data_IF_065471404056
#
_entry.id   IF_065471404056
#
_cell.length_a   1.000
_cell.length_b   1.000
_cell.length_c   1.000
_cell.angle_alpha   90.00
_cell.angle_beta   90.00
_cell.angle_gamma   90.00
#
_symmetry.space_group_name_H-M   'P 1'
#
loop_
_entity.id
_entity.type
_entity.pdbx_description
1 polymer ?
2 water ?
#
# COMPACT_ATOMS: atom_id res chain seq x y z
N UNK A 1 -9.98 -16.80 6.09
CA UNK A 1 -10.16 -15.95 4.89
C UNK A 1 -9.26 -16.32 3.73
N UNK A 2 -7.96 -16.56 3.99
CA UNK A 2 -7.09 -16.96 2.86
C UNK A 2 -6.75 -15.78 1.95
N UNK A 3 -5.78 -16.04 1.09
CA UNK A 3 -5.25 -15.10 0.09
C UNK A 3 -3.84 -15.60 -0.18
N UNK A 4 -3.47 -15.62 -1.45
CA UNK A 4 -2.15 -16.10 -1.84
C UNK A 4 -1.12 -15.04 -1.49
N UNK A 5 -0.12 -15.51 -0.80
CA UNK A 5 1.01 -14.63 -0.39
C UNK A 5 1.86 -14.47 -1.65
N UNK A 6 2.10 -13.20 -1.94
CA UNK A 6 2.82 -12.76 -3.13
C UNK A 6 3.72 -11.55 -2.84
N UNK A 7 5.02 -11.74 -3.03
CA UNK A 7 5.98 -10.68 -2.77
C UNK A 7 5.40 -9.37 -3.33
N UNK A 8 5.73 -8.28 -2.64
CA UNK A 8 5.29 -6.95 -2.99
C UNK A 8 5.85 -6.40 -4.29
N UNK A 9 7.10 -6.76 -4.47
CA UNK A 9 7.92 -6.37 -5.63
C UNK A 9 8.79 -7.56 -6.04
N UNK A 10 9.10 -7.52 -7.31
CA UNK A 10 9.93 -8.46 -8.08
C UNK A 10 10.54 -7.50 -9.11
N UNK A 11 11.84 -7.54 -9.33
CA UNK A 11 12.46 -6.58 -10.27
C UNK A 11 13.71 -7.23 -10.86
N UNK A 12 14.24 -6.47 -11.79
CA UNK A 12 15.43 -6.70 -12.58
C UNK A 12 15.61 -5.69 -13.74
N UNK A 13 16.82 -5.69 -14.24
CA UNK A 13 17.42 -4.93 -15.33
C UNK A 13 16.90 -5.50 -16.64
N UNK A 14 16.68 -4.68 -17.64
CA UNK A 14 16.13 -5.16 -18.90
C UNK A 14 16.95 -6.30 -19.48
N UNK A 15 16.24 -7.35 -19.92
CA UNK A 15 16.80 -8.57 -20.51
C UNK A 15 16.75 -9.70 -19.45
N UNK A 16 16.77 -9.20 -18.24
CA UNK A 16 16.72 -9.96 -16.99
C UNK A 16 15.42 -10.79 -16.97
N UNK A 17 15.54 -11.87 -16.25
CA UNK A 17 14.52 -12.89 -16.02
C UNK A 17 14.05 -12.73 -14.58
N UNK A 18 12.78 -12.43 -14.40
CA UNK A 18 12.25 -12.27 -13.02
C UNK A 18 11.29 -13.40 -12.69
N UNK A 19 11.03 -13.61 -11.40
CA UNK A 19 10.12 -14.58 -10.88
C UNK A 19 9.23 -14.02 -9.75
N UNK A 20 7.95 -14.28 -9.96
CA UNK A 20 6.91 -13.93 -9.01
C UNK A 20 6.48 -15.29 -8.41
N UNK A 21 6.59 -15.33 -7.11
CA UNK A 21 6.23 -16.42 -6.22
C UNK A 21 4.89 -16.01 -5.58
N UNK A 22 4.09 -17.02 -5.34
CA UNK A 22 2.71 -16.91 -4.79
C UNK A 22 2.51 -18.07 -3.82
N UNK A 23 2.80 -17.83 -2.54
CA UNK A 23 2.68 -18.90 -1.56
C UNK A 23 1.32 -19.08 -0.93
N UNK A 24 0.53 -19.84 -1.66
CA UNK A 24 -0.84 -20.25 -1.27
C UNK A 24 -0.67 -21.42 -0.27
N UNK A 25 -1.76 -22.08 0.10
CA UNK A 25 -1.69 -23.19 1.09
C UNK A 25 -1.89 -24.56 0.51
N UNK A 26 -1.56 -25.59 1.29
CA UNK A 26 -1.69 -26.99 0.82
C UNK A 26 -3.17 -27.34 0.65
N UNK A 27 -3.84 -26.41 0.02
CA UNK A 27 -5.27 -26.41 -0.30
C UNK A 27 -5.51 -25.74 -1.65
N UNK A 28 -4.85 -24.64 -1.93
CA UNK A 28 -5.02 -23.95 -3.23
C UNK A 28 -3.94 -24.35 -4.21
N UNK A 29 -2.74 -23.86 -4.03
CA UNK A 29 -1.61 -24.19 -4.92
C UNK A 29 -1.34 -25.71 -4.73
N UNK A 30 -1.54 -26.06 -3.46
CA UNK A 30 -1.29 -27.44 -3.03
C UNK A 30 -2.37 -28.38 -3.54
N UNK A 31 -2.58 -28.45 -4.85
CA UNK A 31 -3.59 -29.32 -5.43
C UNK A 31 -4.26 -28.75 -6.67
N UNK A 32 -4.84 -27.57 -6.55
CA UNK A 32 -5.59 -26.86 -7.57
C UNK A 32 -4.82 -26.07 -8.61
N UNK A 33 -5.56 -25.87 -9.71
CA UNK A 33 -5.16 -25.14 -10.92
C UNK A 33 -4.75 -23.71 -10.56
N UNK A 34 -3.64 -23.22 -11.10
CA UNK A 34 -3.21 -21.83 -10.76
C UNK A 34 -3.24 -21.02 -12.06
N UNK A 35 -3.90 -19.88 -11.93
CA UNK A 35 -4.19 -18.86 -12.92
C UNK A 35 -3.41 -17.57 -12.72
N UNK A 36 -2.80 -17.06 -13.79
CA UNK A 36 -2.02 -15.82 -13.67
C UNK A 36 -2.55 -14.71 -14.61
N UNK A 37 -2.80 -13.61 -13.91
CA UNK A 37 -3.25 -12.33 -14.44
C UNK A 37 -2.20 -11.23 -14.25
N UNK A 38 -2.01 -10.47 -15.31
CA UNK A 38 -1.09 -9.30 -15.24
C UNK A 38 -2.10 -8.14 -15.13
N UNK A 39 -1.86 -7.07 -14.43
CA UNK A 39 -2.87 -6.01 -14.35
C UNK A 39 -2.33 -4.61 -14.46
N UNK A 40 -2.82 -3.87 -15.44
CA UNK A 40 -2.43 -2.46 -15.61
C UNK A 40 -3.57 -1.49 -15.21
N UNK A 41 -3.28 -0.62 -14.26
CA UNK A 41 -4.33 0.38 -13.92
C UNK A 41 -4.77 1.02 -15.27
N UNK A 42 -6.07 1.20 -15.31
CA UNK A 42 -6.72 1.82 -16.48
C UNK A 42 -7.10 0.76 -17.53
N UNK A 43 -6.71 -0.47 -17.22
CA UNK A 43 -6.95 -1.63 -18.06
C UNK A 43 -7.38 -2.82 -17.21
N UNK A 44 -8.30 -3.56 -17.82
CA UNK A 44 -8.93 -4.77 -17.27
C UNK A 44 -7.80 -5.79 -17.21
N UNK A 45 -7.86 -6.62 -16.19
CA UNK A 45 -6.79 -7.65 -16.04
C UNK A 45 -6.68 -8.50 -17.29
N UNK A 46 -5.52 -9.11 -17.45
CA UNK A 46 -5.26 -10.01 -18.58
C UNK A 46 -4.99 -11.42 -18.03
N UNK A 47 -5.50 -12.40 -18.76
CA UNK A 47 -5.21 -13.78 -18.35
C UNK A 47 -3.83 -14.18 -18.94
N UNK A 48 -2.90 -14.39 -18.05
CA UNK A 48 -1.52 -14.74 -18.38
C UNK A 48 -1.35 -16.24 -18.68
N UNK A 49 -1.03 -16.98 -17.63
CA UNK A 49 -0.82 -18.44 -17.66
C UNK A 49 -2.21 -18.93 -17.24
N UNK A 50 -2.72 -19.78 -18.08
CA UNK A 50 -4.11 -20.28 -17.93
C UNK A 50 -4.34 -21.39 -16.96
N UNK A 51 -3.56 -22.45 -16.89
CA UNK A 51 -3.82 -23.51 -15.93
C UNK A 51 -2.50 -24.00 -15.37
N UNK A 52 -1.97 -23.18 -14.48
CA UNK A 52 -0.72 -23.47 -13.80
C UNK A 52 0.51 -23.05 -14.64
N UNK A 53 0.74 -23.80 -15.69
CA UNK A 53 1.87 -23.60 -16.62
C UNK A 53 1.40 -23.34 -18.04
N UNK A 54 0.24 -23.88 -18.33
CA UNK A 54 -0.39 -23.74 -19.66
C UNK A 54 -0.85 -22.31 -19.85
N UNK A 55 -0.12 -21.67 -20.73
CA UNK A 55 -0.23 -20.28 -21.16
C UNK A 55 -1.45 -20.01 -22.00
N UNK A 56 -1.90 -18.77 -21.96
CA UNK A 56 -3.06 -18.29 -22.74
C UNK A 56 -2.58 -17.82 -24.11
N UNK A 57 -3.50 -17.30 -24.91
CA UNK A 57 -3.16 -16.80 -26.26
C UNK A 57 -2.99 -15.28 -26.10
N UNK A 58 -2.10 -14.79 -26.92
CA UNK A 58 -1.72 -13.36 -26.90
C UNK A 58 -0.37 -13.42 -26.11
N UNK A 59 -0.52 -14.04 -24.94
CA UNK A 59 0.57 -14.29 -23.98
C UNK A 59 1.78 -14.85 -24.74
N UNK A 60 2.92 -14.35 -24.36
CA UNK A 60 4.28 -14.55 -24.82
C UNK A 60 5.09 -15.56 -24.04
N UNK A 61 6.03 -16.10 -24.78
CA UNK A 61 6.99 -17.14 -24.42
C UNK A 61 7.89 -16.72 -23.26
N UNK A 62 8.00 -15.40 -23.18
CA UNK A 62 8.81 -14.81 -22.10
C UNK A 62 8.16 -15.27 -20.79
N UNK A 63 6.84 -15.09 -20.72
CA UNK A 63 6.04 -15.46 -19.55
C UNK A 63 5.87 -16.98 -19.52
N UNK A 64 6.53 -17.45 -18.51
CA UNK A 64 6.63 -18.86 -18.15
C UNK A 64 6.01 -19.06 -16.76
N UNK A 65 5.63 -20.30 -16.48
CA UNK A 65 5.01 -20.60 -15.19
C UNK A 65 5.17 -22.07 -14.80
N UNK A 66 5.58 -22.24 -13.56
CA UNK A 66 5.78 -23.51 -12.91
C UNK A 66 4.93 -23.62 -11.65
N UNK A 67 3.88 -24.43 -11.62
CA UNK A 67 3.18 -24.59 -10.31
C UNK A 67 4.10 -25.58 -9.57
N UNK A 68 4.04 -25.69 -8.26
CA UNK A 68 4.99 -26.64 -7.59
C UNK A 68 4.38 -27.34 -6.39
N UNK A 69 5.02 -27.12 -5.24
CA UNK A 69 4.45 -27.72 -3.98
C UNK A 69 3.28 -26.70 -3.86
N UNK A 70 3.12 -26.23 -2.68
CA UNK A 70 2.10 -25.20 -2.35
C UNK A 70 2.57 -23.89 -2.94
N UNK A 71 3.14 -23.89 -4.14
CA UNK A 71 3.65 -22.59 -4.65
C UNK A 71 3.75 -22.53 -6.14
N UNK A 72 3.54 -21.37 -6.75
CA UNK A 72 3.67 -21.31 -8.24
C UNK A 72 4.75 -20.31 -8.58
N UNK A 73 5.02 -20.15 -9.87
CA UNK A 73 6.05 -19.18 -10.28
C UNK A 73 5.98 -18.62 -11.68
N UNK A 74 5.55 -17.36 -11.79
CA UNK A 74 5.51 -16.66 -13.10
C UNK A 74 6.97 -16.17 -13.27
N UNK A 75 7.54 -16.36 -14.42
CA UNK A 75 8.95 -15.92 -14.67
C UNK A 75 8.84 -14.98 -15.84
N UNK A 76 9.09 -13.69 -15.79
CA UNK A 76 8.90 -12.89 -17.02
C UNK A 76 10.22 -12.86 -17.79
N UNK A 77 10.61 -14.05 -18.15
CA UNK A 77 11.81 -14.46 -18.88
C UNK A 77 12.16 -13.72 -20.16
N UNK A 78 12.60 -12.48 -20.08
CA UNK A 78 13.05 -11.65 -21.17
C UNK A 78 12.82 -10.18 -20.91
N UNK A 79 12.75 -9.81 -19.64
CA UNK A 79 12.45 -8.45 -19.18
C UNK A 79 12.62 -7.38 -20.25
N UNK A 80 11.46 -6.97 -20.68
CA UNK A 80 11.22 -5.88 -21.69
C UNK A 80 10.46 -4.93 -20.75
N UNK A 81 10.42 -3.65 -21.00
CA UNK A 81 9.82 -2.64 -20.16
C UNK A 81 8.33 -2.50 -19.96
N UNK A 82 7.57 -3.22 -20.73
CA UNK A 82 6.09 -3.15 -20.72
C UNK A 82 5.57 -4.08 -19.63
N UNK A 83 6.54 -4.82 -19.12
CA UNK A 83 6.37 -5.84 -18.10
C UNK A 83 6.13 -5.30 -16.70
N UNK A 84 6.32 -4.00 -16.49
CA UNK A 84 6.09 -3.42 -15.13
C UNK A 84 4.58 -3.13 -15.16
N UNK A 85 3.94 -4.02 -14.50
CA UNK A 85 2.54 -4.31 -14.30
C UNK A 85 2.39 -4.90 -12.91
N UNK A 86 1.30 -5.54 -12.67
CA UNK A 86 0.86 -6.22 -11.48
C UNK A 86 0.64 -7.67 -11.95
N UNK A 87 0.91 -8.61 -11.07
CA UNK A 87 0.70 -10.00 -11.41
C UNK A 87 0.14 -10.61 -10.14
N UNK A 88 -1.10 -10.97 -10.34
CA UNK A 88 -1.98 -11.63 -9.40
C UNK A 88 -2.05 -13.11 -9.89
N UNK A 89 -2.18 -13.93 -8.87
CA UNK A 89 -2.30 -15.38 -8.92
C UNK A 89 -3.58 -15.68 -8.10
N UNK A 90 -4.45 -16.43 -8.73
CA UNK A 90 -5.72 -16.93 -8.26
C UNK A 90 -5.59 -18.46 -8.28
N UNK A 91 -6.24 -19.11 -7.35
CA UNK A 91 -6.18 -20.58 -7.31
C UNK A 91 -7.49 -20.93 -6.61
N UNK A 92 -7.73 -22.18 -6.31
CA UNK A 92 -8.94 -22.57 -5.65
C UNK A 92 -8.81 -23.11 -4.24
N UNK A 93 -9.52 -22.41 -3.36
CA UNK A 93 -9.46 -22.81 -1.93
C UNK A 93 -10.49 -23.92 -1.67
N UNK A 94 -10.91 -23.80 -0.44
CA UNK A 94 -11.85 -24.55 0.34
C UNK A 94 -12.36 -23.82 1.58
N UNK A 95 -12.01 -22.54 1.69
CA UNK A 95 -12.48 -21.76 2.85
C UNK A 95 -13.90 -21.31 2.48
N UNK A 96 -14.46 -22.12 1.62
CA UNK A 96 -15.82 -22.05 1.12
C UNK A 96 -15.90 -23.16 0.04
N UNK A 97 -15.45 -22.66 -1.07
CA UNK A 97 -15.45 -23.46 -2.36
C UNK A 97 -15.14 -22.20 -3.22
N UNK A 98 -14.03 -21.64 -2.68
CA UNK A 98 -13.50 -20.40 -3.18
C UNK A 98 -12.02 -20.42 -3.57
N UNK A 99 -11.84 -19.52 -4.51
CA UNK A 99 -10.63 -19.14 -5.20
C UNK A 99 -10.02 -17.93 -4.48
N UNK A 100 -8.85 -18.11 -3.90
CA UNK A 100 -8.16 -17.03 -3.19
C UNK A 100 -7.14 -16.42 -4.14
N UNK A 101 -6.93 -15.10 -4.00
CA UNK A 101 -5.97 -14.49 -4.91
C UNK A 101 -4.77 -14.00 -4.10
N UNK A 102 -3.80 -13.63 -4.91
CA UNK A 102 -2.56 -13.15 -4.34
C UNK A 102 -2.69 -11.64 -4.07
N UNK A 103 -1.84 -11.28 -3.15
CA UNK A 103 -1.77 -9.88 -2.77
C UNK A 103 -1.14 -9.05 -3.89
N UNK A 104 -0.71 -9.72 -4.95
CA UNK A 104 -0.12 -9.03 -6.11
C UNK A 104 1.31 -8.68 -5.88
N UNK A 105 2.05 -8.39 -6.93
CA UNK A 105 3.50 -8.08 -6.85
C UNK A 105 3.78 -7.19 -8.07
N UNK A 106 4.48 -6.10 -7.84
CA UNK A 106 4.76 -5.15 -8.88
C UNK A 106 6.17 -5.37 -9.45
N UNK A 107 6.16 -5.45 -10.78
CA UNK A 107 7.46 -5.66 -11.38
C UNK A 107 7.83 -4.25 -11.88
N UNK A 108 9.04 -3.99 -11.52
CA UNK A 108 9.76 -2.77 -11.86
C UNK A 108 10.96 -3.20 -12.70
N UNK A 109 11.12 -2.55 -13.83
CA UNK A 109 12.31 -2.85 -14.69
C UNK A 109 13.40 -1.95 -14.08
N UNK A 110 14.32 -2.51 -13.34
CA UNK A 110 15.38 -1.67 -12.75
C UNK A 110 15.86 -0.73 -13.88
N UNK A 111 15.74 0.53 -13.55
CA UNK A 111 16.02 1.70 -14.36
C UNK A 111 17.04 2.54 -13.58
N UNK A 112 17.38 2.00 -12.42
CA UNK A 112 18.39 2.62 -11.51
C UNK A 112 18.92 1.43 -10.71
N UNK A 113 20.14 1.45 -10.29
CA UNK A 113 20.75 0.37 -9.48
C UNK A 113 19.78 0.06 -8.35
N UNK A 114 19.55 -1.21 -8.07
CA UNK A 114 18.62 -1.55 -6.97
C UNK A 114 19.16 -0.96 -5.68
N UNK A 115 18.36 -0.12 -5.01
CA UNK A 115 18.74 0.47 -3.74
C UNK A 115 17.83 -0.08 -2.62
N UNK A 116 18.46 -0.37 -1.51
CA UNK A 116 18.05 -0.86 -0.21
C UNK A 116 17.90 0.37 0.70
N UNK A 117 16.85 0.38 1.51
CA UNK A 117 16.52 1.55 2.32
C UNK A 117 17.28 1.70 3.59
N UNK A 118 17.31 2.98 4.01
CA UNK A 118 17.97 3.30 5.28
C UNK A 118 16.86 3.49 6.30
N UNK A 119 16.87 2.73 7.36
CA UNK A 119 15.83 2.87 8.39
C UNK A 119 16.49 3.60 9.57
N UNK A 120 15.72 4.56 10.02
CA UNK A 120 16.09 5.44 11.13
C UNK A 120 14.89 5.36 12.07
N UNK A 121 15.16 4.68 13.16
CA UNK A 121 14.16 4.40 14.21
C UNK A 121 14.30 5.47 15.29
N UNK A 122 13.21 6.21 15.53
CA UNK A 122 13.25 7.31 16.52
C UNK A 122 12.29 6.99 17.63
N UNK A 123 12.70 7.24 18.81
CA UNK A 123 11.79 7.00 19.98
C UNK A 123 10.93 8.23 20.25
N UNK A 124 10.08 8.16 21.27
CA UNK A 124 9.18 9.20 21.68
C UNK A 124 9.91 10.49 22.06
N UNK A 125 9.44 11.51 21.36
CA UNK A 125 9.79 12.93 21.39
C UNK A 125 9.62 13.40 22.82
N UNK A 126 10.40 14.36 23.26
CA UNK A 126 10.17 14.73 24.70
C UNK A 126 8.91 15.57 24.80
N UNK A 127 8.75 16.58 23.96
CA UNK A 127 7.52 17.37 24.09
C UNK A 127 6.44 16.28 24.24
N UNK A 128 6.46 15.31 23.36
CA UNK A 128 5.45 14.24 23.33
C UNK A 128 5.25 13.48 24.60
N UNK A 129 6.28 12.90 25.14
CA UNK A 129 6.17 12.10 26.36
C UNK A 129 5.51 12.86 27.49
N UNK A 130 5.60 14.19 27.52
CA UNK A 130 5.06 15.03 28.62
C UNK A 130 3.57 15.27 28.54
N UNK A 131 3.07 15.11 27.37
CA UNK A 131 1.73 15.20 26.89
C UNK A 131 0.94 13.90 27.07
N UNK A 132 1.54 12.90 27.65
CA UNK A 132 0.88 11.61 27.84
C UNK A 132 0.58 10.87 26.54
N UNK A 133 1.55 10.91 25.64
CA UNK A 133 1.41 10.24 24.32
C UNK A 133 2.83 9.75 24.00
N UNK A 134 2.98 8.79 23.14
CA UNK A 134 4.29 8.21 22.77
C UNK A 134 4.11 7.52 21.43
N UNK A 135 4.82 8.02 20.44
CA UNK A 135 4.80 7.54 19.05
C UNK A 135 6.22 7.29 18.58
N UNK A 136 6.49 6.28 17.79
CA UNK A 136 7.84 6.11 17.26
C UNK A 136 7.56 6.03 15.75
N UNK A 137 8.61 6.36 15.06
CA UNK A 137 8.66 6.42 13.58
C UNK A 137 9.76 5.51 13.05
N UNK A 138 9.51 5.01 11.86
CA UNK A 138 10.51 4.14 11.19
C UNK A 138 10.83 4.87 9.89
N UNK A 139 11.86 5.68 9.87
CA UNK A 139 12.02 6.41 8.58
C UNK A 139 12.64 5.42 7.63
N UNK A 140 11.92 5.18 6.54
CA UNK A 140 12.48 4.28 5.52
C UNK A 140 12.83 5.12 4.30
N UNK A 141 13.94 5.83 4.32
CA UNK A 141 14.28 6.68 3.15
C UNK A 141 15.13 5.92 2.15
N UNK A 142 15.25 6.48 0.96
CA UNK A 142 16.02 6.03 -0.17
C UNK A 142 16.00 4.67 -0.80
N UNK A 143 14.89 4.03 -1.08
CA UNK A 143 14.83 2.66 -1.69
C UNK A 143 14.36 2.74 -3.12
N UNK A 144 14.50 1.69 -3.89
CA UNK A 144 14.11 1.54 -5.29
C UNK A 144 14.47 0.10 -5.70
N UNK A 145 13.54 -0.63 -6.21
CA UNK A 145 12.14 -0.24 -6.42
C UNK A 145 11.45 0.34 -5.19
N UNK A 146 10.20 0.82 -5.37
CA UNK A 146 9.39 1.42 -4.32
C UNK A 146 8.34 0.59 -3.61
N UNK A 147 8.81 -0.45 -2.93
CA UNK A 147 7.94 -1.37 -2.17
C UNK A 147 8.72 -2.09 -1.05
N UNK A 148 8.60 -1.48 0.10
CA UNK A 148 9.18 -1.93 1.35
C UNK A 148 8.03 -2.67 2.12
N UNK A 149 8.40 -3.33 3.17
CA UNK A 149 7.51 -4.07 4.00
C UNK A 149 7.88 -3.80 5.46
N UNK A 150 6.94 -3.25 6.24
CA UNK A 150 7.38 -2.96 7.62
C UNK A 150 6.71 -3.95 8.57
N UNK A 151 7.29 -3.99 9.74
CA UNK A 151 6.78 -4.84 10.82
C UNK A 151 7.58 -4.46 12.05
N UNK A 152 6.92 -4.18 13.15
CA UNK A 152 7.51 -3.88 14.45
C UNK A 152 7.43 -5.06 15.42
N UNK A 153 8.09 -4.77 16.54
CA UNK A 153 8.15 -5.75 17.62
C UNK A 153 8.49 -4.98 18.91
N UNK A 154 8.07 -5.61 19.97
CA UNK A 154 8.30 -5.15 21.34
C UNK A 154 8.98 -6.41 21.90
N UNK A 155 9.99 -6.27 22.69
CA UNK A 155 10.75 -7.38 23.28
C UNK A 155 10.51 -8.65 22.45
N UNK A 156 11.04 -8.62 21.27
CA UNK A 156 11.08 -9.61 20.23
C UNK A 156 9.78 -10.19 19.75
N UNK A 157 8.72 -9.61 20.25
CA UNK A 157 7.32 -9.90 20.02
C UNK A 157 6.70 -8.96 18.95
N UNK A 158 6.03 -9.60 18.02
CA UNK A 158 5.32 -8.93 16.92
C UNK A 158 4.08 -8.21 17.47
N UNK A 159 4.04 -6.91 17.20
CA UNK A 159 3.06 -5.91 17.56
C UNK A 159 2.17 -5.53 16.37
N UNK A 160 0.86 -5.58 16.53
CA UNK A 160 -0.08 -5.24 15.44
C UNK A 160 -0.86 -3.97 15.67
N UNK A 161 -1.29 -3.76 16.90
CA UNK A 161 -2.10 -2.59 17.22
C UNK A 161 -1.43 -1.24 16.99
N UNK A 162 -2.16 -0.51 16.14
CA UNK A 162 -1.90 0.85 15.78
C UNK A 162 -0.70 1.11 14.94
N UNK A 163 -0.22 0.11 14.19
CA UNK A 163 0.96 0.50 13.35
C UNK A 163 0.32 1.01 12.07
N UNK A 164 0.94 1.98 11.43
CA UNK A 164 0.49 2.60 10.21
C UNK A 164 1.78 2.92 9.46
N UNK A 165 1.73 2.57 8.23
CA UNK A 165 2.84 2.71 7.31
C UNK A 165 2.32 3.41 6.05
N UNK A 166 3.02 4.49 5.75
CA UNK A 166 2.81 5.35 4.59
C UNK A 166 3.10 4.49 3.36
N UNK A 167 2.46 4.81 2.30
CA UNK A 167 2.64 4.22 0.96
C UNK A 167 3.94 4.88 0.44
N UNK A 168 4.89 4.04 0.04
CA UNK A 168 6.15 4.55 -0.51
C UNK A 168 5.89 5.79 -1.36
N UNK A 169 6.84 6.70 -1.36
CA UNK A 169 6.73 7.98 -2.11
C UNK A 169 8.05 8.41 -2.74
N UNK A 170 7.97 8.49 -4.07
CA UNK A 170 9.14 8.89 -4.88
C UNK A 170 9.61 10.21 -4.27
N UNK A 171 10.91 10.25 -4.02
CA UNK A 171 11.58 11.42 -3.39
C UNK A 171 12.35 12.13 -4.48
N UNK A 172 12.88 13.31 -4.32
CA UNK A 172 13.60 14.08 -5.31
C UNK A 172 14.75 13.30 -5.95
N UNK A 173 15.54 12.61 -5.14
CA UNK A 173 16.68 11.81 -5.65
C UNK A 173 16.16 10.53 -6.27
N UNK A 174 14.93 10.60 -6.69
CA UNK A 174 14.23 9.52 -7.38
C UNK A 174 14.06 8.27 -6.56
N UNK A 175 14.50 8.34 -5.31
CA UNK A 175 14.31 7.05 -4.54
C UNK A 175 13.02 7.24 -3.79
N UNK A 176 12.34 6.22 -3.36
CA UNK A 176 11.08 6.23 -2.66
C UNK A 176 11.34 6.50 -1.19
N UNK A 177 10.28 6.87 -0.50
CA UNK A 177 10.41 7.06 0.95
C UNK A 177 9.10 6.55 1.54
N UNK A 178 9.12 6.28 2.78
CA UNK A 178 8.00 5.80 3.56
C UNK A 178 8.39 6.12 5.03
N UNK A 179 7.45 5.82 5.89
CA UNK A 179 7.65 6.00 7.33
C UNK A 179 6.59 5.10 7.92
N UNK A 180 6.74 4.69 9.12
CA UNK A 180 5.75 3.85 9.81
C UNK A 180 5.84 4.33 11.26
N UNK A 181 4.73 4.30 11.94
CA UNK A 181 4.73 4.80 13.34
C UNK A 181 3.92 3.78 14.13
N UNK A 182 4.29 3.69 15.39
CA UNK A 182 3.67 2.83 16.39
C UNK A 182 3.27 3.76 17.53
N UNK A 183 2.03 4.09 17.55
CA UNK A 183 1.52 4.96 18.63
C UNK A 183 1.25 4.13 19.85
N UNK A 184 2.00 4.38 20.94
CA UNK A 184 1.82 3.72 22.21
C UNK A 184 1.40 4.80 23.25
N UNK A 185 1.34 4.19 24.42
CA UNK A 185 1.02 4.90 25.64
C UNK A 185 2.40 4.91 26.32
N UNK A 186 2.60 5.99 27.04
CA UNK A 186 3.86 6.26 27.73
C UNK A 186 4.48 5.13 28.49
N UNK A 187 3.67 4.40 29.26
CA UNK A 187 4.27 3.29 30.03
C UNK A 187 4.26 2.03 29.21
N UNK A 188 3.38 1.91 28.20
CA UNK A 188 3.54 0.67 27.41
C UNK A 188 4.97 0.85 26.85
N UNK A 189 5.29 2.02 26.37
CA UNK A 189 6.64 2.33 25.83
C UNK A 189 7.71 1.90 26.83
N UNK A 190 7.60 2.41 28.04
CA UNK A 190 8.58 2.16 29.10
C UNK A 190 8.51 0.79 29.71
N UNK A 191 7.44 0.09 29.34
CA UNK A 191 7.23 -1.26 29.88
C UNK A 191 8.34 -2.22 29.40
N UNK A 192 8.59 -2.24 28.12
CA UNK A 192 9.52 -3.01 27.36
C UNK A 192 10.98 -2.62 27.31
N UNK A 193 11.79 -3.60 26.96
CA UNK A 193 13.23 -3.59 26.85
C UNK A 193 13.78 -2.84 25.66
N UNK A 194 13.26 -3.13 24.51
CA UNK A 194 13.61 -2.54 23.23
C UNK A 194 12.33 -2.70 22.37
N UNK A 195 12.38 -2.02 21.28
CA UNK A 195 11.26 -1.98 20.29
C UNK A 195 11.98 -2.05 18.97
N UNK A 196 11.46 -2.84 18.09
CA UNK A 196 12.18 -2.95 16.84
C UNK A 196 11.25 -2.59 15.72
N UNK A 197 11.93 -2.26 14.66
CA UNK A 197 11.40 -1.88 13.41
C UNK A 197 12.17 -2.70 12.35
N UNK A 198 11.32 -3.27 11.52
CA UNK A 198 11.77 -4.13 10.46
C UNK A 198 11.26 -3.80 9.08
N UNK A 199 12.21 -3.76 8.16
CA UNK A 199 11.81 -3.44 6.77
C UNK A 199 12.56 -4.36 5.84
N UNK A 200 11.70 -5.05 5.13
CA UNK A 200 12.24 -6.04 4.16
C UNK A 200 11.82 -5.41 2.84
N UNK A 201 12.85 -5.25 2.02
CA UNK A 201 12.83 -4.62 0.72
C UNK A 201 13.55 -5.59 -0.20
N UNK A 202 12.79 -6.17 -1.09
CA UNK A 202 13.24 -7.16 -2.08
C UNK A 202 14.36 -8.04 -1.56
N UNK A 203 13.88 -9.10 -0.88
CA UNK A 203 14.75 -10.11 -0.27
C UNK A 203 15.49 -9.70 0.99
N UNK A 204 16.21 -8.59 0.90
CA UNK A 204 16.97 -8.07 2.05
C UNK A 204 16.07 -7.59 3.18
N UNK A 205 16.62 -7.58 4.38
CA UNK A 205 15.92 -7.12 5.55
C UNK A 205 16.83 -6.43 6.54
N UNK A 206 16.26 -5.40 7.12
CA UNK A 206 16.89 -4.55 8.10
C UNK A 206 15.96 -4.53 9.30
N UNK A 207 16.62 -4.62 10.40
CA UNK A 207 15.95 -4.62 11.73
C UNK A 207 16.63 -3.58 12.57
N UNK A 208 16.09 -2.38 12.70
CA UNK A 208 16.79 -1.32 13.51
C UNK A 208 16.18 -1.22 14.86
N UNK A 209 16.80 -0.69 15.90
CA UNK A 209 16.14 -0.74 17.22
C UNK A 209 16.37 0.42 18.15
N UNK A 210 15.50 0.41 19.17
CA UNK A 210 15.58 1.53 20.13
C UNK A 210 15.01 1.08 21.46
N UNK A 211 15.55 1.72 22.49
CA UNK A 211 15.11 1.51 23.85
C UNK A 211 14.78 2.87 24.49
N UNK A 212 13.92 2.78 25.50
CA UNK A 212 13.40 3.86 26.30
C UNK A 212 14.30 4.87 26.97
N UNK A 213 15.55 4.55 27.20
CA UNK A 213 16.53 5.43 27.82
C UNK A 213 16.15 5.96 29.22
N UNK A 214 17.28 6.38 29.82
CA UNK A 214 17.36 6.99 31.14
C UNK A 214 16.55 8.29 30.99
N UNK A 215 16.98 9.25 31.79
CA UNK A 215 16.24 10.56 31.69
C UNK A 215 14.76 10.18 31.62
N UNK A 216 13.97 11.11 31.12
CA UNK A 216 12.54 11.11 30.90
C UNK A 216 11.77 12.04 31.85
N UNK B 1 -8.86 -6.41 -26.03
CA UNK B 1 -9.48 -6.60 -27.36
C UNK B 1 -10.79 -7.34 -27.33
N UNK B 2 -11.31 -7.48 -26.10
CA UNK B 2 -12.57 -8.19 -25.82
C UNK B 2 -13.51 -7.53 -24.82
N UNK B 3 -12.95 -7.02 -23.77
CA UNK B 3 -13.39 -6.38 -22.57
C UNK B 3 -14.82 -5.90 -22.40
N UNK B 4 -15.09 -5.60 -21.14
CA UNK B 4 -16.28 -5.08 -20.51
C UNK B 4 -15.87 -3.64 -20.06
N UNK B 5 -16.76 -2.78 -20.39
CA UNK B 5 -16.78 -1.32 -20.24
C UNK B 5 -17.37 -0.86 -18.94
N UNK B 6 -16.65 0.00 -18.26
CA UNK B 6 -16.95 0.60 -16.97
C UNK B 6 -16.43 2.04 -16.96
N UNK B 7 -17.15 2.84 -16.19
CA UNK B 7 -16.79 4.28 -16.03
C UNK B 7 -15.46 4.24 -15.27
N UNK B 8 -14.57 5.16 -15.55
CA UNK B 8 -13.24 5.23 -14.94
C UNK B 8 -13.24 5.42 -13.44
N UNK B 9 -14.19 6.17 -12.98
CA UNK B 9 -14.52 6.57 -11.64
C UNK B 9 -16.06 6.68 -11.59
N UNK B 10 -16.50 7.09 -10.44
CA UNK B 10 -17.92 7.31 -10.06
C UNK B 10 -17.75 7.68 -8.56
N UNK B 11 -18.09 8.91 -8.29
CA UNK B 11 -17.94 9.42 -6.90
C UNK B 11 -19.33 9.74 -6.34
N UNK B 12 -19.24 10.19 -5.11
CA UNK B 12 -20.35 10.63 -4.28
C UNK B 12 -19.87 10.76 -2.84
N UNK B 13 -20.73 11.37 -2.09
CA UNK B 13 -20.75 11.70 -0.69
C UNK B 13 -21.18 10.56 0.21
N UNK B 14 -20.84 10.69 1.48
CA UNK B 14 -21.19 9.72 2.52
C UNK B 14 -22.69 9.60 2.73
N UNK B 15 -23.27 8.43 2.47
CA UNK B 15 -24.69 8.16 2.61
C UNK B 15 -25.41 8.11 1.28
N UNK B 16 -24.79 8.74 0.31
CA UNK B 16 -25.29 8.81 -1.09
C UNK B 16 -25.28 7.38 -1.62
N UNK B 17 -25.96 7.15 -2.71
CA UNK B 17 -26.00 5.81 -3.35
C UNK B 17 -25.55 5.93 -4.81
N UNK B 18 -24.55 5.09 -5.10
CA UNK B 18 -23.83 5.01 -6.38
C UNK B 18 -23.79 3.62 -7.00
N UNK B 19 -23.83 3.66 -8.30
CA UNK B 19 -23.85 2.59 -9.24
C UNK B 19 -22.68 2.64 -10.22
N UNK B 20 -22.06 1.48 -10.31
CA UNK B 20 -20.93 1.22 -11.24
C UNK B 20 -21.61 0.60 -12.46
N UNK B 21 -21.24 0.95 -13.65
CA UNK B 21 -21.78 0.43 -14.90
C UNK B 21 -20.77 -0.52 -15.54
N UNK B 22 -21.31 -1.68 -15.88
CA UNK B 22 -20.54 -2.72 -16.50
C UNK B 22 -21.28 -3.35 -17.67
N UNK B 23 -21.36 -2.59 -18.74
CA UNK B 23 -22.05 -3.06 -19.94
C UNK B 23 -21.16 -3.86 -20.87
N UNK B 24 -21.82 -4.86 -21.48
CA UNK B 24 -21.16 -5.78 -22.41
C UNK B 24 -22.07 -6.19 -23.55
N UNK B 25 -21.72 -7.33 -24.12
CA UNK B 25 -22.40 -7.93 -25.29
C UNK B 25 -23.03 -9.27 -24.98
N UNK B 26 -23.69 -9.82 -25.98
CA UNK B 26 -24.42 -11.09 -25.93
C UNK B 26 -23.64 -12.29 -25.39
N UNK B 27 -22.44 -12.42 -25.92
CA UNK B 27 -21.44 -13.45 -25.61
C UNK B 27 -21.07 -13.45 -24.15
N UNK B 28 -20.85 -12.27 -23.59
CA UNK B 28 -20.49 -12.05 -22.17
C UNK B 28 -21.76 -11.79 -21.36
N UNK B 29 -21.77 -10.71 -20.60
CA UNK B 29 -22.96 -10.41 -19.78
C UNK B 29 -24.23 -11.01 -20.36
N UNK B 30 -24.49 -10.74 -21.63
CA UNK B 30 -25.65 -11.17 -22.37
C UNK B 30 -25.96 -12.64 -22.51
N UNK B 31 -25.41 -13.49 -21.67
CA UNK B 31 -25.62 -14.95 -21.70
C UNK B 31 -25.09 -15.64 -20.46
N UNK B 32 -24.11 -15.05 -19.77
CA UNK B 32 -23.69 -15.67 -18.48
C UNK B 32 -23.64 -14.60 -17.41
N UNK B 33 -23.72 -15.09 -16.20
CA UNK B 33 -23.75 -14.40 -14.92
C UNK B 33 -22.60 -13.42 -14.81
N UNK B 34 -22.83 -12.30 -14.12
CA UNK B 34 -21.69 -11.35 -13.98
C UNK B 34 -21.23 -11.50 -12.53
N UNK B 35 -20.03 -11.18 -12.24
CA UNK B 35 -19.37 -11.17 -10.95
C UNK B 35 -18.70 -9.79 -10.75
N UNK B 36 -18.52 -9.47 -9.47
CA UNK B 36 -17.89 -8.16 -9.21
C UNK B 36 -16.83 -8.36 -8.15
N UNK B 37 -15.75 -7.61 -8.33
CA UNK B 37 -14.71 -7.65 -7.32
C UNK B 37 -14.42 -6.23 -6.86
N UNK B 38 -13.88 -6.22 -5.70
CA UNK B 38 -13.40 -5.00 -5.03
C UNK B 38 -11.87 -5.20 -5.21
N UNK B 39 -11.17 -4.10 -5.24
CA UNK B 39 -9.69 -4.20 -5.37
C UNK B 39 -9.02 -2.99 -4.77
N UNK B 40 -8.83 -3.10 -3.45
CA UNK B 40 -8.14 -1.97 -2.76
C UNK B 40 -6.69 -1.97 -3.33
N UNK B 41 -6.64 -1.18 -4.38
CA UNK B 41 -5.44 -0.98 -5.18
C UNK B 41 -4.21 -1.19 -4.31
N UNK B 42 -3.72 -2.42 -4.27
CA UNK B 42 -2.55 -2.74 -3.47
C UNK B 42 -2.78 -3.95 -2.60
N UNK B 43 -3.92 -4.57 -2.72
CA UNK B 43 -4.27 -5.78 -1.96
C UNK B 43 -4.82 -6.84 -2.95
N UNK B 44 -5.15 -7.95 -2.29
CA UNK B 44 -5.78 -9.06 -3.05
C UNK B 44 -7.18 -8.53 -3.38
N UNK B 45 -7.65 -8.92 -4.53
CA UNK B 45 -9.01 -8.52 -4.96
C UNK B 45 -10.07 -9.15 -4.06
N UNK B 46 -11.23 -8.51 -3.94
CA UNK B 46 -12.31 -9.10 -3.12
C UNK B 46 -13.52 -9.43 -4.00
N UNK B 47 -13.82 -10.76 -3.98
CA UNK B 47 -14.98 -11.22 -4.76
C UNK B 47 -16.14 -10.55 -3.97
N UNK B 48 -17.03 -9.90 -4.70
CA UNK B 48 -18.12 -9.13 -4.15
C UNK B 48 -19.50 -9.72 -4.39
N UNK B 49 -19.90 -9.94 -5.62
CA UNK B 49 -21.16 -10.48 -6.12
C UNK B 49 -20.88 -11.58 -7.14
N UNK B 50 -21.86 -12.44 -7.34
CA UNK B 50 -21.84 -13.54 -8.31
C UNK B 50 -23.28 -13.82 -8.76
N UNK B 51 -23.40 -14.50 -9.89
CA UNK B 51 -24.79 -14.78 -10.35
C UNK B 51 -25.54 -13.45 -10.22
N UNK B 52 -24.86 -12.51 -10.82
CA UNK B 52 -25.11 -11.12 -11.02
C UNK B 52 -25.66 -10.35 -9.82
N UNK B 53 -26.29 -11.07 -8.94
CA UNK B 53 -26.91 -10.37 -7.79
C UNK B 53 -26.62 -11.15 -6.53
N UNK B 54 -26.15 -12.38 -6.68
CA UNK B 54 -25.89 -13.20 -5.44
C UNK B 54 -24.60 -12.69 -4.81
N UNK B 55 -24.67 -12.31 -3.56
CA UNK B 55 -23.60 -11.72 -2.78
C UNK B 55 -22.42 -12.62 -2.46
N UNK B 56 -21.92 -12.50 -1.24
CA UNK B 56 -20.75 -13.27 -0.78
C UNK B 56 -20.53 -13.14 0.72
N UNK B 57 -19.42 -13.71 1.12
CA UNK B 57 -18.99 -13.79 2.53
C UNK B 57 -18.42 -12.50 3.10
N UNK B 58 -19.23 -11.96 4.01
CA UNK B 58 -18.97 -10.75 4.78
C UNK B 58 -19.10 -9.47 3.97
N UNK B 59 -19.87 -9.53 2.90
CA UNK B 59 -20.11 -8.35 2.04
C UNK B 59 -21.39 -7.68 2.56
N UNK B 60 -21.28 -6.38 2.63
CA UNK B 60 -22.42 -5.57 3.12
C UNK B 60 -23.63 -5.72 2.23
N UNK B 61 -24.75 -5.62 2.90
CA UNK B 61 -26.11 -5.70 2.28
C UNK B 61 -26.19 -4.38 1.46
N UNK B 62 -25.03 -3.75 1.64
CA UNK B 62 -24.67 -2.46 1.10
C UNK B 62 -24.49 -2.57 -0.40
N UNK B 63 -23.78 -3.63 -0.75
CA UNK B 63 -23.48 -3.86 -2.18
C UNK B 63 -24.51 -4.80 -2.78
N UNK B 64 -25.20 -4.30 -3.76
CA UNK B 64 -26.22 -5.08 -4.51
C UNK B 64 -25.86 -4.90 -5.98
N UNK B 65 -26.25 -5.74 -6.90
CA UNK B 65 -25.98 -5.66 -8.34
C UNK B 65 -27.13 -6.17 -9.21
N UNK B 66 -27.01 -5.85 -10.50
CA UNK B 66 -28.00 -6.20 -11.53
C UNK B 66 -27.33 -6.79 -12.77
N UNK B 67 -28.17 -7.09 -13.72
CA UNK B 67 -28.00 -7.62 -15.07
C UNK B 67 -29.38 -7.51 -15.79
N UNK B 68 -29.34 -7.16 -17.06
CA UNK B 68 -30.47 -7.00 -17.97
C UNK B 68 -29.82 -6.87 -19.35
N UNK B 69 -29.98 -7.99 -20.04
CA UNK B 69 -29.42 -8.16 -21.40
C UNK B 69 -27.88 -8.09 -21.29
N UNK B 70 -27.35 -6.97 -21.69
CA UNK B 70 -25.98 -6.53 -21.77
C UNK B 70 -25.38 -5.77 -20.58
N UNK B 71 -26.17 -5.17 -19.72
CA UNK B 71 -25.68 -4.37 -18.59
C UNK B 71 -25.84 -4.95 -17.20
N UNK B 72 -24.80 -4.82 -16.41
CA UNK B 72 -24.63 -5.24 -15.03
C UNK B 72 -24.34 -3.92 -14.31
N UNK B 73 -24.54 -3.87 -13.03
CA UNK B 73 -24.35 -2.59 -12.31
C UNK B 73 -24.26 -2.78 -10.81
N UNK B 74 -23.14 -2.30 -10.26
CA UNK B 74 -23.00 -2.39 -8.79
C UNK B 74 -23.71 -1.18 -8.21
N UNK B 75 -24.24 -1.49 -7.03
CA UNK B 75 -24.98 -0.47 -6.29
C UNK B 75 -24.52 -0.70 -4.85
N UNK B 76 -23.79 0.29 -4.48
CA UNK B 76 -23.22 0.39 -3.12
C UNK B 76 -24.17 1.37 -2.47
N UNK B 77 -25.04 0.80 -1.65
CA UNK B 77 -26.04 1.70 -0.97
C UNK B 77 -25.22 2.42 0.09
N UNK B 78 -25.52 3.66 0.33
CA UNK B 78 -24.83 4.50 1.34
C UNK B 78 -23.32 4.30 1.42
N UNK B 79 -22.63 5.19 0.71
CA UNK B 79 -21.16 5.16 0.69
C UNK B 79 -20.71 5.32 2.16
N UNK B 80 -19.53 4.74 2.30
CA UNK B 80 -18.78 4.68 3.55
C UNK B 80 -17.35 5.04 3.16
N UNK B 81 -16.72 5.75 4.06
CA UNK B 81 -15.32 6.13 3.78
C UNK B 81 -14.67 4.97 3.06
N UNK B 82 -14.68 3.82 3.67
CA UNK B 82 -14.09 2.61 3.14
C UNK B 82 -14.34 2.09 1.76
N UNK B 83 -15.38 2.40 1.06
CA UNK B 83 -15.74 1.95 -0.28
C UNK B 83 -14.85 2.41 -1.42
N UNK B 84 -14.01 3.41 -1.22
CA UNK B 84 -13.13 3.90 -2.29
C UNK B 84 -12.06 2.86 -2.62
N UNK B 85 -12.27 2.11 -3.69
CA UNK B 85 -11.37 1.08 -4.17
C UNK B 85 -11.74 0.93 -5.65
N UNK B 86 -11.10 0.02 -6.31
CA UNK B 86 -11.46 -0.17 -7.76
C UNK B 86 -12.59 -1.21 -7.69
N UNK B 87 -13.37 -1.31 -8.72
CA UNK B 87 -14.48 -2.26 -8.84
C UNK B 87 -14.36 -2.83 -10.24
N UNK B 88 -14.04 -4.09 -10.42
CA UNK B 88 -13.98 -4.70 -11.79
C UNK B 88 -15.19 -5.62 -11.96
N UNK B 89 -15.61 -5.85 -13.18
CA UNK B 89 -16.75 -6.83 -13.31
C UNK B 89 -16.15 -7.98 -14.14
N UNK B 90 -16.82 -9.10 -14.14
CA UNK B 90 -16.35 -10.27 -14.91
C UNK B 90 -17.63 -10.89 -15.40
N UNK B 91 -17.69 -11.55 -16.49
CA UNK B 91 -18.80 -12.25 -17.12
C UNK B 91 -18.07 -13.16 -18.15
N UNK B 92 -18.36 -14.41 -18.07
CA UNK B 92 -17.73 -15.38 -19.00
C UNK B 92 -18.13 -14.92 -20.41
N UNK B 93 -17.16 -15.05 -21.32
CA UNK B 93 -17.46 -14.71 -22.71
C UNK B 93 -17.58 -16.05 -23.45
N UNK B 94 -18.78 -16.34 -23.91
CA UNK B 94 -19.14 -17.57 -24.61
C UNK B 94 -18.88 -17.47 -26.10
N UNK B 95 -17.84 -16.79 -26.47
CA UNK B 95 -17.38 -16.58 -27.85
C UNK B 95 -15.85 -16.45 -27.93
N UNK B 96 -15.27 -16.38 -26.77
CA UNK B 96 -13.86 -16.27 -26.39
C UNK B 96 -13.69 -17.43 -25.40
N UNK B 97 -14.91 -17.77 -24.99
CA UNK B 97 -14.91 -18.95 -24.09
C UNK B 97 -13.82 -18.71 -23.08
N UNK B 98 -13.80 -17.50 -22.57
CA UNK B 98 -12.89 -17.08 -21.50
C UNK B 98 -13.74 -16.06 -20.72
N UNK B 99 -13.31 -15.90 -19.49
CA UNK B 99 -13.97 -14.91 -18.58
C UNK B 99 -13.49 -13.54 -19.03
N UNK B 100 -14.35 -12.53 -19.08
CA UNK B 100 -13.93 -11.17 -19.52
C UNK B 100 -13.98 -10.24 -18.29
N UNK B 101 -13.16 -9.19 -18.36
CA UNK B 101 -13.06 -8.21 -17.29
C UNK B 101 -13.29 -6.79 -17.81
N UNK B 102 -13.88 -6.04 -16.89
CA UNK B 102 -14.18 -4.57 -17.15
C UNK B 102 -12.80 -3.89 -16.95
N UNK B 103 -12.72 -2.63 -17.19
CA UNK B 103 -11.49 -1.85 -17.06
C UNK B 103 -11.27 -1.18 -15.72
N UNK B 104 -12.22 -1.40 -14.82
CA UNK B 104 -12.24 -0.89 -13.44
C UNK B 104 -12.99 0.38 -13.23
N UNK B 105 -13.34 0.66 -11.99
CA UNK B 105 -14.07 1.91 -11.67
C UNK B 105 -13.71 2.38 -10.28
N UNK B 106 -12.98 3.50 -10.20
CA UNK B 106 -12.62 4.01 -8.88
C UNK B 106 -13.74 4.93 -8.34
N UNK B 107 -14.34 4.42 -7.29
CA UNK B 107 -15.39 5.13 -6.55
C UNK B 107 -14.55 5.99 -5.59
N UNK B 108 -15.06 7.11 -5.16
CA UNK B 108 -14.30 7.97 -4.20
C UNK B 108 -15.33 8.61 -3.29
N UNK B 109 -15.34 8.30 -2.01
CA UNK B 109 -16.27 8.94 -1.06
C UNK B 109 -15.76 10.36 -0.76
N UNK B 110 -16.41 11.28 -1.46
CA UNK B 110 -16.18 12.68 -1.46
C UNK B 110 -16.58 13.51 -0.26
N UNK B 111 -17.75 13.46 0.34
CA UNK B 111 -18.09 14.38 1.44
C UNK B 111 -17.66 14.05 2.83
N UNK B 112 -16.37 13.82 3.03
CA UNK B 112 -15.91 13.43 4.39
C UNK B 112 -15.56 14.65 5.21
N UNK B 113 -15.57 14.42 6.52
CA UNK B 113 -15.27 15.37 7.57
C UNK B 113 -13.81 15.71 7.80
N UNK B 114 -13.64 17.04 7.94
CA UNK B 114 -12.30 17.66 8.13
C UNK B 114 -11.73 17.20 9.47
N UNK B 115 -10.66 16.44 9.37
CA UNK B 115 -9.93 15.94 10.55
C UNK B 115 -8.69 16.83 10.55
N UNK B 116 -8.18 17.21 11.69
CA UNK B 116 -7.01 18.13 11.72
C UNK B 116 -5.78 17.33 12.17
N UNK B 117 -4.72 17.58 11.43
CA UNK B 117 -3.44 16.93 11.60
C UNK B 117 -2.94 16.93 13.03
N UNK B 118 -2.22 15.86 13.37
CA UNK B 118 -1.51 15.66 14.65
C UNK B 118 -0.05 15.81 14.26
N UNK B 119 0.61 16.79 14.82
CA UNK B 119 2.04 17.01 14.48
C UNK B 119 2.87 16.53 15.68
N UNK B 120 3.85 15.76 15.29
CA UNK B 120 4.85 15.14 16.14
C UNK B 120 6.18 15.32 15.36
N UNK B 121 7.06 15.98 16.00
CA UNK B 121 8.42 16.32 15.61
C UNK B 121 9.36 15.65 16.64
N UNK B 122 10.28 14.91 16.06
CA UNK B 122 11.37 14.09 16.51
C UNK B 122 12.72 14.67 16.12
N UNK B 123 13.51 15.00 17.11
CA UNK B 123 14.86 15.55 16.84
C UNK B 123 15.67 14.30 16.49
N UNK B 124 16.80 14.50 15.82
CA UNK B 124 17.70 13.40 15.46
C UNK B 124 17.91 12.46 16.65
N UNK B 125 18.04 11.18 16.32
CA UNK B 125 18.35 10.08 17.26
C UNK B 125 19.87 10.10 17.56
N UNK B 126 20.35 9.61 18.70
CA UNK B 126 21.84 9.66 18.85
C UNK B 126 22.35 8.61 17.84
N UNK B 127 21.77 7.42 18.04
CA UNK B 127 22.16 6.35 17.11
C UNK B 127 22.64 6.99 15.81
N UNK B 128 21.99 8.04 15.29
CA UNK B 128 22.51 8.58 14.01
C UNK B 128 23.46 9.75 14.15
N UNK B 129 23.53 10.34 15.32
CA UNK B 129 24.37 11.49 15.64
C UNK B 129 25.77 10.96 15.92
N UNK B 130 25.88 9.64 16.00
CA UNK B 130 27.15 8.92 16.22
C UNK B 130 27.49 8.13 14.94
N UNK B 131 27.11 8.72 13.86
CA UNK B 131 27.27 8.29 12.48
C UNK B 131 27.50 9.63 11.73
N UNK B 132 27.62 10.61 12.62
CA UNK B 132 27.74 11.99 12.16
C UNK B 132 26.70 12.22 11.04
N UNK B 133 25.46 12.01 11.45
CA UNK B 133 24.26 12.16 10.64
C UNK B 133 23.14 12.65 11.55
N UNK B 134 22.19 13.40 11.07
CA UNK B 134 21.06 13.89 11.90
C UNK B 134 19.85 14.16 11.03
N UNK B 135 18.73 13.50 11.22
CA UNK B 135 17.55 13.71 10.41
C UNK B 135 16.48 14.02 11.48
N UNK B 136 15.48 14.69 11.06
CA UNK B 136 14.33 15.08 11.85
C UNK B 136 13.09 14.66 11.06
N UNK B 137 12.16 14.11 11.77
CA UNK B 137 10.90 13.72 11.05
C UNK B 137 9.77 14.57 11.63
N UNK B 138 9.01 15.12 10.75
CA UNK B 138 7.86 15.96 11.21
C UNK B 138 6.74 14.98 10.85
N UNK B 139 6.07 14.43 11.83
CA UNK B 139 5.02 13.47 11.53
C UNK B 139 3.65 14.10 11.70
N UNK B 140 2.90 13.99 10.62
CA UNK B 140 1.58 14.54 10.43
C UNK B 140 0.68 13.37 10.01
N UNK B 141 -0.15 13.07 10.96
CA UNK B 141 -1.18 12.03 10.91
C UNK B 141 -2.60 12.57 11.18
N UNK B 142 -3.57 11.68 11.12
CA UNK B 142 -4.97 11.87 11.37
C UNK B 142 -5.57 13.10 10.73
N UNK B 143 -5.26 13.37 9.50
CA UNK B 143 -5.81 14.57 8.81
C UNK B 143 -6.63 14.06 7.63
N UNK B 144 -7.64 14.80 7.24
CA UNK B 144 -8.52 14.56 6.13
C UNK B 144 -9.16 15.92 5.77
N UNK B 145 -9.13 16.40 4.56
CA UNK B 145 -8.55 15.87 3.35
C UNK B 145 -7.07 15.49 3.48
N UNK B 146 -6.62 14.83 2.44
CA UNK B 146 -5.27 14.31 2.24
C UNK B 146 -4.33 15.29 1.53
N UNK B 147 -4.36 16.52 2.07
CA UNK B 147 -3.49 17.53 1.46
C UNK B 147 -2.81 18.38 2.48
N UNK B 148 -1.57 18.77 2.22
CA UNK B 148 -0.85 19.61 3.20
C UNK B 148 0.34 20.23 2.46
N UNK B 149 0.87 21.19 3.15
CA UNK B 149 2.03 22.01 2.91
C UNK B 149 2.81 21.89 4.24
N UNK B 150 4.09 21.69 4.06
CA UNK B 150 4.94 21.60 5.26
C UNK B 150 6.10 22.51 4.87
N UNK B 151 6.41 23.35 5.84
CA UNK B 151 7.52 24.31 5.69
C UNK B 151 8.33 24.03 6.96
N UNK B 152 9.57 23.94 6.72
CA UNK B 152 10.56 23.72 7.79
C UNK B 152 11.27 25.10 7.84
N UNK B 153 11.68 25.50 9.00
CA UNK B 153 12.32 26.71 9.44
C UNK B 153 13.43 26.44 10.44
N UNK B 154 14.54 27.08 10.25
CA UNK B 154 15.71 26.90 11.16
C UNK B 154 15.86 28.19 11.92
N UNK B 155 15.50 28.17 13.17
CA UNK B 155 15.44 29.22 14.16
C UNK B 155 14.48 30.28 13.56
N UNK B 156 15.19 30.95 12.69
CA UNK B 156 14.77 32.04 11.88
C UNK B 156 14.05 31.57 10.63
N UNK B 157 14.87 31.66 9.60
CA UNK B 157 14.56 31.39 8.23
C UNK B 157 14.04 30.00 7.98
N UNK B 158 13.32 29.91 6.90
CA UNK B 158 12.80 28.59 6.46
C UNK B 158 14.02 27.97 5.77
N UNK B 159 14.03 26.68 5.66
CA UNK B 159 15.12 25.93 5.03
C UNK B 159 14.62 25.02 3.90
N UNK B 160 15.47 24.87 2.91
CA UNK B 160 15.43 24.03 1.73
C UNK B 160 16.74 23.18 1.76
N UNK B 161 16.80 22.40 2.83
CA UNK B 161 17.99 21.52 2.92
C UNK B 161 17.51 20.29 2.13
N UNK B 162 17.51 19.22 2.86
CA UNK B 162 17.11 17.86 2.45
C UNK B 162 15.68 17.68 3.02
N UNK B 163 14.83 18.58 2.52
CA UNK B 163 13.44 18.55 2.92
C UNK B 163 12.66 17.63 2.00
N UNK B 164 12.35 16.46 2.52
CA UNK B 164 11.62 15.50 1.68
C UNK B 164 10.35 15.13 2.40
N UNK B 165 9.28 15.46 1.74
CA UNK B 165 7.93 15.26 2.26
C UNK B 165 7.20 14.22 1.42
N UNK B 166 6.56 13.28 2.04
CA UNK B 166 5.80 12.20 1.43
C UNK B 166 4.39 12.68 1.09
N UNK B 167 3.76 12.00 0.16
CA UNK B 167 2.40 12.15 -0.33
C UNK B 167 1.52 11.44 0.73
N UNK B 168 0.49 12.15 1.14
CA UNK B 168 -0.43 11.66 2.18
C UNK B 168 -1.10 10.46 1.59
N UNK B 169 -1.09 9.38 2.32
CA UNK B 169 -1.69 8.12 1.90
C UNK B 169 -2.79 7.82 2.90
N UNK B 170 -3.86 7.28 2.40
CA UNK B 170 -5.02 6.91 3.27
C UNK B 170 -4.36 5.88 4.20
N UNK B 171 -4.78 6.02 5.42
CA UNK B 171 -4.37 5.13 6.53
C UNK B 171 -5.65 4.35 6.87
N UNK B 172 -5.55 3.49 7.84
CA UNK B 172 -6.63 2.63 8.30
C UNK B 172 -7.77 3.26 9.04
N UNK B 173 -7.59 4.48 9.53
CA UNK B 173 -8.67 5.18 10.27
C UNK B 173 -9.33 5.97 9.11
N UNK B 174 -8.91 5.57 7.93
CA UNK B 174 -9.46 6.20 6.74
C UNK B 174 -9.08 7.67 6.58
N UNK B 175 -8.03 8.06 7.23
CA UNK B 175 -7.52 9.44 7.15
C UNK B 175 -6.11 9.33 6.53
N UNK B 176 -5.39 10.43 6.66
CA UNK B 176 -4.05 10.50 6.09
C UNK B 176 -2.94 10.77 7.06
N UNK B 177 -1.75 10.54 6.58
CA UNK B 177 -0.52 10.77 7.32
C UNK B 177 0.56 11.09 6.28
N UNK B 178 1.34 12.12 6.54
CA UNK B 178 2.46 12.37 5.58
C UNK B 178 3.67 12.42 6.52
N UNK B 179 4.86 12.39 5.99
CA UNK B 179 6.04 12.47 6.94
C UNK B 179 7.01 13.38 6.27
N UNK B 180 7.54 14.36 6.94
CA UNK B 180 8.49 15.29 6.27
C UNK B 180 9.78 15.10 7.10
N UNK B 181 10.82 14.70 6.38
CA UNK B 181 12.13 14.49 7.00
C UNK B 181 13.01 15.60 6.38
N UNK B 182 13.91 16.08 7.21
CA UNK B 182 14.95 17.06 7.03
C UNK B 182 16.33 16.53 7.50
N UNK B 183 17.18 16.35 6.50
CA UNK B 183 18.58 15.92 6.54
C UNK B 183 19.57 17.05 6.88
N UNK B 184 20.16 16.97 8.05
CA UNK B 184 21.15 18.00 8.44
C UNK B 184 22.43 17.21 8.75
N UNK B 185 23.39 17.89 9.34
CA UNK B 185 24.67 17.27 9.78
C UNK B 185 24.78 17.67 11.23
N UNK B 186 25.36 16.86 12.07
CA UNK B 186 25.41 17.20 13.51
C UNK B 186 25.67 18.67 13.68
N UNK B 187 26.36 19.31 12.76
CA UNK B 187 26.64 20.77 12.81
C UNK B 187 25.33 21.54 12.65
N UNK B 188 24.83 21.70 11.45
CA UNK B 188 23.58 22.39 11.13
C UNK B 188 22.69 22.18 12.37
N UNK B 189 22.64 20.92 12.78
CA UNK B 189 21.83 20.57 13.95
C UNK B 189 22.22 21.39 15.15
N UNK B 190 23.27 21.06 15.89
CA UNK B 190 23.63 21.80 17.11
C UNK B 190 24.04 23.24 16.87
N UNK B 191 24.17 23.60 15.64
CA UNK B 191 24.57 24.90 15.14
C UNK B 191 23.44 25.92 15.10
N UNK B 192 22.28 25.48 15.60
CA UNK B 192 21.04 26.23 15.70
C UNK B 192 20.45 26.13 17.11
N UNK B 193 19.49 27.03 17.33
CA UNK B 193 18.78 27.05 18.62
C UNK B 193 17.54 26.14 18.50
N UNK B 194 16.95 26.13 17.31
CA UNK B 194 15.77 25.36 17.03
C UNK B 194 15.41 25.35 15.55
N UNK B 195 14.63 24.38 15.23
CA UNK B 195 13.93 23.97 14.03
C UNK B 195 12.49 23.61 14.51
N UNK B 196 11.63 23.88 13.57
CA UNK B 196 10.19 23.64 13.83
C UNK B 196 9.66 23.29 12.46
N UNK B 197 8.51 22.72 12.43
CA UNK B 197 7.95 22.35 11.08
C UNK B 197 6.52 22.88 11.22
N UNK B 198 6.16 23.56 10.16
CA UNK B 198 4.82 24.21 10.13
C UNK B 198 4.00 23.48 9.11
N UNK B 199 2.91 22.93 9.64
CA UNK B 199 1.97 22.20 8.79
C UNK B 199 0.75 23.12 8.61
N UNK B 200 0.39 23.19 7.31
CA UNK B 200 -0.80 24.01 7.02
C UNK B 200 -1.81 23.04 6.42
N UNK B 201 -2.97 23.00 7.09
CA UNK B 201 -4.05 22.07 6.67
C UNK B 201 -5.40 22.70 6.71
N UNK B 202 -5.86 23.23 5.57
CA UNK B 202 -7.20 23.86 5.61
C UNK B 202 -7.29 25.17 6.36
N UNK B 203 -6.38 26.10 6.14
CA UNK B 203 -6.33 27.42 6.73
C UNK B 203 -5.76 27.52 8.11
N UNK B 204 -5.70 26.40 8.78
CA UNK B 204 -5.21 26.24 10.16
C UNK B 204 -3.76 25.76 10.13
N UNK B 205 -2.88 26.45 10.81
CA UNK B 205 -1.45 26.10 10.87
C UNK B 205 -1.07 25.61 12.24
N UNK B 206 -0.16 24.67 12.21
CA UNK B 206 0.37 24.01 13.41
C UNK B 206 1.88 23.86 13.09
N UNK B 207 2.64 24.22 14.09
CA UNK B 207 4.07 24.19 14.14
C UNK B 207 4.54 23.59 15.45
N UNK B 208 5.62 22.82 15.31
CA UNK B 208 6.24 22.19 16.49
C UNK B 208 7.73 22.52 16.29
N UNK B 209 8.33 22.65 17.46
CA UNK B 209 9.69 23.03 17.56
C UNK B 209 10.53 22.06 18.36
N UNK B 210 11.68 21.82 17.74
CA UNK B 210 12.69 20.93 18.34
C UNK B 210 14.01 21.69 18.46
N UNK B 211 14.61 21.42 19.60
CA UNK B 211 15.88 22.07 19.95
C UNK B 211 16.90 21.00 20.34
N UNK B 212 18.12 21.31 19.92
CA UNK B 212 19.27 20.45 20.24
C UNK B 212 19.23 20.13 21.72
N UNK B 213 18.35 19.25 22.13
CA UNK B 213 18.04 18.72 23.45
C UNK B 213 19.15 17.79 23.96
N UNK B 214 19.07 17.49 25.25
CA UNK B 214 20.03 16.53 25.84
C UNK B 214 19.22 15.38 26.50
N UNK B 215 19.58 14.21 26.04
CA UNK B 215 19.12 12.87 26.27
C UNK B 215 17.93 12.59 25.31
N UNK B 216 17.02 13.56 25.22
CA UNK B 216 15.84 13.46 24.36
C UNK B 216 15.83 14.58 23.31
#
# INVERSE_FOLDING_TARGET
>A
QSVLTQPPSASGTPGQRVTISCSGSSSNIGENSVTWYQHLSGTAPKLLIYEDNSRASGVSDRFSASKSGTSASLAISGLQPEDETDYYCAAWDDSLDVAVFGTGTKVTVLGQPKANPTVTLFPPSSEELQANKATLVCLISDFYPGAVTVAWKADGSPVKAGVETTKPSKQSNNKYAASSYLSLTPEQWKSHRSYSCQVTHEGSTVEKTVAPTECS
>B
QSVLTQPPSASGTPGQRVTISCSGSSSNIGENSVTWYQHLSGTAPKLLIYEDNSRASGVSDRFSASKSGTSASLAISGLQPEDETDYYCAAWDDSLDVAVFGTGTKVTVLGQPKANPTVTLFPPSSEELQANKATLVCLISDFYPGAVTVAWKADGSPVKAGVETTKPSKQSNNKYAASSYLSLTPEQWKSHRSYSCQVTHEGSTVEKTVAPTECS
#
